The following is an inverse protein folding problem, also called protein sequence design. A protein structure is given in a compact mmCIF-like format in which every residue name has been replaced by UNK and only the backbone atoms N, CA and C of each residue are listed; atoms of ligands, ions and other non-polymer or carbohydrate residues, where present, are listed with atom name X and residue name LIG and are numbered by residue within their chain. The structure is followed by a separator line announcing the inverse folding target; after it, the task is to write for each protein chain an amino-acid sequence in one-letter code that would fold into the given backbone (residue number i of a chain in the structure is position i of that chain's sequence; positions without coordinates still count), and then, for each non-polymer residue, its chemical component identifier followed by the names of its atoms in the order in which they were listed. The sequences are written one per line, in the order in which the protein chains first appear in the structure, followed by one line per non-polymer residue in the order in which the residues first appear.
data_IF_065313790607
#
_entry.id   IF_065313790607
#
_cell.length_a   1.000
_cell.length_b   1.000
_cell.length_c   1.000
_cell.angle_alpha   90.00
_cell.angle_beta   90.00
_cell.angle_gamma   90.00
#
_symmetry.space_group_name_H-M   'P 1'
#
loop_
_entity.id
_entity.type
_entity.pdbx_description
1 polymer ?
#
# COMPACT_ATOMS: atom_id res chain seq x y z
N UNK A 1 12.70 3.57 -17.68
CA UNK A 1 12.93 2.28 -17.24
C UNK A 1 11.69 1.65 -16.60
N UNK A 2 11.42 0.28 -17.10
CA UNK A 2 10.23 -0.50 -16.19
C UNK A 2 9.60 -0.35 -15.33
N UNK A 3 8.38 0.29 -14.84
CA UNK A 3 7.70 0.92 -13.73
C UNK A 3 7.18 -1.05 -13.61
N UNK A 4 7.46 -1.53 -12.68
CA UNK A 4 6.34 -2.99 -12.22
C UNK A 4 4.88 -2.67 -12.00
N UNK A 5 4.01 -2.45 -13.22
CA UNK A 5 2.52 -2.12 -13.12
C UNK A 5 1.66 -3.30 -11.75
N UNK A 6 1.54 -2.69 -10.50
CA UNK A 6 0.49 -2.55 -9.07
C UNK A 6 -0.86 -2.13 -9.91
N UNK A 7 -1.54 -2.82 -9.42
CA UNK A 7 -2.84 -2.73 -9.57
C UNK A 7 -3.99 -2.93 -7.98
N UNK A 8 -4.75 -2.10 -7.52
CA UNK A 8 -5.39 -2.13 -6.46
C UNK A 8 -6.95 -2.70 -6.61
N UNK A 9 -7.48 -3.61 -6.30
CA UNK A 9 -9.37 -3.53 -6.30
C UNK A 9 -9.38 -3.73 -5.63
N UNK A 10 -10.78 -2.73 -4.69
CA UNK A 10 -11.46 -3.04 -3.67
C UNK A 10 -12.51 -4.37 -3.38
N UNK A 11 -12.14 -5.00 -2.37
CA UNK A 11 -13.21 -6.45 -2.67
C UNK A 11 -14.03 -6.11 -1.34
N UNK A 12 -14.21 -5.09 -0.64
CA UNK A 12 -15.20 -4.74 0.57
C UNK A 12 -14.72 -3.52 1.06
N UNK A 13 -16.06 -2.87 1.10
CA UNK A 13 -15.54 -1.21 1.97
C UNK A 13 -16.99 -0.92 2.67
N UNK A 14 -16.56 -0.05 4.18
CA UNK A 14 -17.70 0.40 5.00
C UNK A 14 -17.13 1.40 4.72
N UNK A 15 -17.40 2.65 5.96
CA UNK A 15 -16.95 3.84 6.92
C UNK A 15 -15.58 3.83 7.51
N UNK A 16 -15.12 2.80 8.40
CA UNK A 16 -14.36 2.62 8.91
C UNK A 16 -13.22 1.83 7.96
N UNK A 17 -13.66 1.01 7.19
CA UNK A 17 -12.45 0.08 6.69
C UNK A 17 -12.38 -0.47 5.28
N UNK A 18 -11.51 -0.47 4.27
CA UNK A 18 -11.62 -0.60 2.94
C UNK A 18 -10.45 -2.18 2.71
N UNK A 19 -10.39 -3.23 1.94
CA UNK A 19 -9.95 -4.13 1.59
C UNK A 19 -9.67 -3.84 0.69
N UNK A 20 -8.58 -4.61 -0.09
CA UNK A 20 -8.10 -4.27 -1.41
C UNK A 20 -7.32 -5.60 -2.10
N UNK A 21 -7.67 -6.13 -2.45
CA UNK A 21 -6.82 -7.21 -3.67
C UNK A 21 -5.70 -6.47 -4.25
N UNK A 22 -4.62 -6.99 -4.30
CA UNK A 22 -3.15 -6.50 -4.47
C UNK A 22 -2.89 -7.62 -6.35
N UNK A 23 -2.69 -7.22 -7.35
CA UNK A 23 -2.37 -7.91 -8.43
C UNK A 23 -1.24 -6.74 -9.01
N UNK A 24 0.03 -7.75 -9.49
CA UNK A 24 1.38 -7.19 -10.16
C UNK A 24 1.04 -8.28 -11.63
N UNK A 25 1.12 -6.91 -12.65
CA UNK A 25 0.37 -7.35 -13.59
C UNK A 25 -0.42 -8.18 -14.26
N UNK A 26 -1.56 -7.84 -13.49
CA UNK A 26 -2.76 -8.70 -13.69
C UNK A 26 -2.92 -9.84 -12.84
N UNK A 27 -2.06 -10.55 -12.13
CA UNK A 27 -1.73 -12.12 -11.49
C UNK A 27 -2.24 -11.67 -10.17
N UNK A 28 -3.47 -11.75 -8.85
CA UNK A 28 -3.19 -11.56 -8.09
C UNK A 28 -1.79 -12.16 -6.82
N UNK A 29 -1.31 -11.23 -6.53
CA UNK A 29 -0.15 -11.28 -5.21
C UNK A 29 -0.40 -11.10 -3.99
N UNK A 30 -1.81 -10.70 -3.47
CA UNK A 30 -2.01 -10.27 -2.19
C UNK A 30 -2.96 -9.52 -1.72
N UNK A 31 -2.78 -8.74 -0.53
CA UNK A 31 -4.24 -8.18 -0.06
C UNK A 31 -3.93 -7.01 0.95
N UNK A 32 -4.53 -5.98 1.11
CA UNK A 32 -4.10 -4.73 1.90
C UNK A 32 -5.70 -4.49 2.46
N UNK A 33 -5.50 -3.86 3.98
CA UNK A 33 -6.27 -3.33 5.00
C UNK A 33 -6.07 -2.44 5.29
N UNK A 34 -6.84 -1.35 4.82
CA UNK A 34 -6.87 0.03 5.20
C UNK A 34 -7.75 0.38 6.04
N UNK A 35 -7.87 0.75 7.58
CA UNK A 35 -8.85 1.79 8.34
C UNK A 35 -8.70 2.92 8.35
N UNK A 36 -9.79 4.02 8.36
CA UNK A 36 -9.72 5.15 8.46
C UNK A 36 -10.32 5.64 9.61
N UNK A 37 -9.13 6.62 10.86
CA UNK A 37 -9.38 7.26 11.28
C UNK A 37 -10.46 8.39 11.09
N UNK A 38 -10.45 9.37 12.48
CA UNK A 38 -10.51 10.77 11.88
C UNK A 38 -9.43 11.62 12.06
N UNK A 39 -9.12 11.41 10.80
CA UNK A 39 -8.44 12.44 9.58
C UNK A 39 -6.81 11.72 8.81
N UNK A 40 -6.06 10.13 9.82
CA UNK A 40 -5.56 9.09 9.63
C UNK A 40 -5.96 8.24 9.02
N UNK A 41 -4.85 7.32 8.28
CA UNK A 41 -5.34 6.08 8.08
C UNK A 41 -4.58 4.68 8.19
N UNK A 42 -4.65 3.87 8.66
CA UNK A 42 -3.88 2.70 8.84
C UNK A 42 -4.30 1.97 8.04
N UNK A 43 -2.65 1.47 7.75
CA UNK A 43 -2.79 0.13 5.91
C UNK A 43 -1.48 -0.94 6.57
N UNK A 44 -2.33 -2.40 6.54
CA UNK A 44 -1.19 -3.73 6.46
C UNK A 44 -1.84 -3.94 5.20
N UNK A 45 -1.00 -4.45 4.61
CA UNK A 45 -0.16 -4.88 4.01
C UNK A 45 0.31 -6.46 3.37
N UNK A 46 -0.14 -7.26 2.64
CA UNK A 46 0.62 -8.77 2.59
C UNK A 46 0.78 -9.20 1.26
N UNK A 47 2.11 -9.04 0.58
CA UNK A 47 2.06 -9.59 -0.81
C UNK A 47 3.18 -10.44 -1.41
N UNK A 48 2.50 -11.60 -1.74
CA UNK A 48 3.00 -12.56 -2.39
C UNK A 48 3.83 -12.24 -3.51
N UNK A 49 5.79 -12.94 -3.17
CA UNK A 49 6.66 -12.63 -4.75
C UNK A 49 7.05 -13.75 -5.34
N UNK A 50 6.59 -14.74 -4.77
CA UNK A 50 7.24 -16.00 -4.94
C UNK A 50 7.00 -16.44 -6.79
N UNK A 51 5.81 -16.04 -6.90
CA UNK A 51 5.53 -15.88 -8.76
C UNK A 51 6.07 -14.38 -9.31
N UNK A 52 6.72 -14.17 -8.62
CA UNK A 52 7.42 -12.83 -9.42
C UNK A 52 9.11 -12.74 -9.06
N UNK A 53 9.73 -13.40 -9.80
CA UNK A 53 11.48 -13.61 -9.46
C UNK A 53 12.13 -12.48 -9.93
N UNK A 54 12.10 -11.14 -10.81
CA UNK A 54 11.79 -10.24 -11.39
C UNK A 54 11.74 -9.18 -10.07
N UNK A 55 10.51 -9.76 -9.33
CA UNK A 55 10.11 -8.26 -8.54
C UNK A 55 11.24 -8.36 -7.28
N UNK A 56 11.32 -9.89 -6.56
CA UNK A 56 12.18 -10.05 -5.71
C UNK A 56 13.68 -9.98 -5.96
N UNK A 57 14.20 -9.83 -6.91
CA UNK A 57 15.39 -9.40 -7.42
C UNK A 57 16.00 -7.58 -7.08
N UNK A 58 14.54 -7.26 -6.90
CA UNK A 58 14.57 -5.74 -7.52
C UNK A 58 13.67 -5.05 -6.03
N UNK A 59 13.88 -5.68 -4.73
CA UNK A 59 12.79 -5.82 -3.81
C UNK A 59 12.57 -4.46 -2.88
N UNK A 60 13.85 -3.70 -3.00
CA UNK A 60 13.69 -2.50 -2.58
C UNK A 60 13.28 -1.47 -3.09
N UNK A 61 13.40 -1.27 -4.43
CA UNK A 61 13.12 -0.61 -5.30
C UNK A 61 11.34 -0.92 -5.41
N UNK A 62 11.24 -1.89 -5.74
CA UNK A 62 9.67 -2.16 -5.85
C UNK A 62 8.36 -1.83 -4.48
N UNK A 63 9.77 -2.23 -3.29
CA UNK A 63 8.91 -1.48 -1.98
C UNK A 63 8.45 0.16 -2.23
N UNK A 64 9.79 0.66 -2.86
CA UNK A 64 9.25 2.73 -2.69
C UNK A 64 8.51 2.42 -3.74
N UNK A 65 8.21 2.42 -4.53
CA UNK A 65 7.43 1.87 -5.51
C UNK A 65 5.66 1.82 -5.24
N UNK A 66 5.78 0.75 -4.70
CA UNK A 66 4.52 0.40 -4.01
C UNK A 66 3.84 0.77 -2.76
N UNK A 67 5.26 1.25 -1.95
CA UNK A 67 4.33 2.37 -0.68
C UNK A 67 3.86 3.22 -0.75
N UNK A 68 4.58 4.12 -2.52
CA UNK A 68 4.13 5.24 -2.93
C UNK A 68 2.74 4.89 -3.41
N UNK A 69 2.35 4.49 -4.51
CA UNK A 69 1.13 4.13 -4.84
C UNK A 69 0.23 3.56 -3.82
N UNK A 70 0.71 2.77 -2.94
CA UNK A 70 -0.78 2.74 -2.06
C UNK A 70 -1.26 4.19 -0.72
N UNK A 71 0.03 5.20 -0.50
CA UNK A 71 -0.35 5.79 -0.12
C UNK A 71 -1.23 6.71 -0.68
N UNK A 72 -0.40 7.13 -2.52
CA UNK A 72 -1.66 8.02 -2.77
C UNK A 72 -2.99 7.49 -3.22
N UNK A 73 -2.83 6.32 -3.04
CA UNK A 73 -4.40 5.73 -2.90
C UNK A 73 -5.36 6.35 -1.56
N UNK A 74 -4.21 6.01 -0.49
CA UNK A 74 -5.16 6.41 0.74
C UNK A 74 -5.25 7.59 0.74
N UNK A 75 -4.42 8.79 0.30
CA UNK A 75 -4.82 10.36 0.39
C UNK A 75 -6.22 10.87 -0.44
N UNK A 76 -6.01 9.70 -1.91
CA UNK A 76 -7.05 9.97 -2.52
C UNK A 76 -8.67 9.95 -2.08
N UNK A 77 -8.68 9.31 -0.87
CA UNK A 77 -10.04 8.80 0.43
C UNK A 77 -10.22 9.88 1.16
N UNK A 78 -9.33 11.04 1.20
CA UNK A 78 -9.32 11.94 2.29
C UNK A 78 -8.56 11.61 3.17
N UNK A 79 -7.95 11.03 3.49
CA UNK A 79 -6.97 10.86 4.77
C UNK A 79 -6.03 11.51 4.72
N UNK A 80 -5.72 12.29 6.04
CA UNK A 80 -4.53 13.40 5.57
C UNK A 80 -3.19 12.94 6.13
N UNK A 81 -3.11 11.80 6.76
CA UNK A 81 -1.91 11.22 6.72
C UNK A 81 -1.87 9.47 7.06
N UNK A 82 -1.26 9.15 6.54
CA UNK A 82 -0.93 7.90 6.75
C UNK A 82 -0.45 7.04 8.32
N UNK A 83 -1.00 6.83 9.15
CA UNK A 83 0.01 6.53 10.49
C UNK A 83 -0.01 4.81 10.09
N UNK A 84 1.20 4.60 9.83
CA UNK A 84 1.77 3.17 9.71
C UNK A 84 2.45 2.54 11.58
N UNK A 85 2.03 1.86 11.95
CA UNK A 85 2.50 1.21 12.85
C UNK A 85 3.32 -0.18 12.21
N UNK A 86 3.06 -0.41 11.13
CA UNK A 86 3.09 -1.40 10.94
C UNK A 86 4.21 -1.19 9.50
N UNK A 87 4.91 -2.59 8.49
CA UNK A 87 5.49 -3.11 7.80
C UNK A 87 4.65 -3.51 6.27
N UNK A 88 5.30 -3.33 5.21
CA UNK A 88 4.71 -4.32 4.23
C UNK A 88 4.82 -6.02 4.52
N UNK A 89 4.50 -6.70 4.40
CA UNK A 89 4.96 -8.51 4.46
C UNK A 89 5.16 -8.78 3.46
N UNK A 90 6.22 -9.42 2.83
CA UNK A 90 6.28 -9.58 1.65
C UNK A 90 6.40 -11.50 1.73
N UNK A 91 6.11 -12.18 1.49
CA UNK A 91 5.87 -13.57 1.25
C UNK A 91 7.43 -14.15 -0.06
N UNK A 92 8.11 -14.76 0.06
CA UNK A 92 9.15 -14.96 -0.89
C UNK A 92 9.21 -16.11 -1.33
N UNK A 93 8.02 -17.13 -0.68
CA UNK A 93 7.99 -18.53 -0.84
C UNK A 93 8.45 -19.18 0.36
N UNK A 94 9.90 -18.71 0.32
CA UNK A 94 10.70 -19.58 1.42
C UNK A 94 10.61 -18.43 3.00
N UNK A 95 10.67 -17.57 2.86
CA UNK A 95 10.49 -16.45 3.93
C UNK A 95 10.23 -15.32 3.64
N UNK A 96 9.50 -15.15 5.31
CA UNK A 96 8.58 -13.41 5.12
C UNK A 96 9.38 -12.11 5.28
N UNK A 97 9.70 -11.69 4.83
CA UNK A 97 10.20 -10.00 4.56
C UNK A 97 9.06 -9.02 5.18
N UNK A 98 9.44 -8.38 6.11
CA UNK A 98 8.97 -7.67 6.70
C UNK A 98 10.01 -5.89 6.38
N UNK A 99 8.78 -5.44 5.63
CA UNK A 99 9.97 -4.02 5.15
C UNK A 99 8.85 -2.96 5.44
N UNK A 100 9.24 -1.61 6.43
CA UNK A 100 8.48 -0.89 7.10
C UNK A 100 7.96 -0.15 5.73
N UNK A 101 6.73 0.30 6.22
CA UNK A 101 6.22 1.53 5.08
C UNK A 101 6.89 2.79 5.57
N UNK A 102 7.47 3.31 4.60
CA UNK A 102 8.10 4.56 4.30
C UNK A 102 7.29 5.72 5.41
N UNK A 103 7.67 6.04 6.20
CA UNK A 103 7.10 6.99 7.03
C UNK A 103 6.28 8.55 6.38
N UNK A 104 5.48 8.59 5.68
CA UNK A 104 5.02 9.90 5.23
C UNK A 104 4.71 11.05 6.02
N UNK A 105 5.57 11.78 6.66
CA UNK A 105 5.65 13.34 7.44
C UNK A 105 3.87 13.72 7.20
N UNK A 106 3.17 13.97 8.19
CA UNK A 106 1.93 14.71 8.28
C UNK A 106 2.02 15.74 6.77
N UNK A 107 1.13 15.43 5.75
CA UNK A 107 0.84 16.25 4.98
C UNK A 107 -0.45 17.32 5.46
N UNK A 108 0.59 18.07 6.08
CA UNK A 108 -0.56 19.24 6.60
C UNK A 108 -1.45 20.13 5.52
N UNK A 109 -2.62 19.63 5.71
CA UNK A 109 -4.06 20.54 4.75
C UNK A 109 -3.58 21.51 4.70
N UNK A 110 -2.50 22.28 4.27
CA UNK A 110 -3.07 23.52 3.72
C UNK A 110 -4.31 22.84 2.79
N UNK A 111 -5.81 23.45 3.53
CA UNK A 111 -7.02 23.43 2.63
C UNK A 111 -7.20 23.47 1.52
N UNK A 112 -7.69 23.37 0.71
CA UNK A 112 -7.91 23.98 -0.99
C UNK A 112 -9.43 23.25 -0.63
N UNK A 113 -10.47 24.21 0.34
CA UNK A 113 -11.64 24.55 0.08
C UNK A 113 -12.61 25.71 0.61
N UNK A 114 -12.07 26.58 0.37
CA UNK A 114 -12.93 28.04 0.72
C UNK A 114 -14.00 28.13 -0.46
N UNK A 115 -15.20 27.53 -0.14
CA UNK A 115 -16.20 28.01 -1.32
C UNK A 115 -16.83 28.74 -0.69
#
# INVERSE_FOLDING_TARGET
MNHTPVSFRVTASDRDEERLAIEIRGTPAGEAVIRYGSGTATVDARVQLSEFPQVIMALDRFHHEFAAELLAYVLDRGAMAQESDGSIIYDLGSALHAVPLPANHEVGLGYPNSW
#
